data_IF_266445564300
#
_entry.id   IF_266445564300
#
_cell.length_a   1.000
_cell.length_b   1.000
_cell.length_c   1.000
_cell.angle_alpha   90.00
_cell.angle_beta   90.00
_cell.angle_gamma   90.00
#
_symmetry.space_group_name_H-M   'P 1'
#
loop_
_entity.id
_entity.type
_entity.pdbx_description
1 polymer ?
#
# COMPACT_ATOMS: atom_id res chain seq x y z
N UNK A 1 -13.60 16.95 -17.84
CA UNK A 1 -12.15 16.26 -17.04
C UNK A 1 -11.32 15.39 -18.36
N UNK A 2 -9.99 15.69 -19.10
CA UNK A 2 -9.34 14.71 -20.48
C UNK A 2 -8.83 13.36 -19.79
N UNK A 3 -9.41 12.20 -19.81
CA UNK A 3 -9.59 10.90 -19.84
C UNK A 3 -8.44 10.45 -19.85
N UNK A 4 -6.79 10.87 -18.77
CA UNK A 4 -5.51 10.54 -19.17
C UNK A 4 -5.67 9.24 -18.51
N UNK A 5 -5.69 7.62 -19.25
CA UNK A 5 -5.44 6.40 -19.08
C UNK A 5 -4.13 6.59 -18.13
N UNK A 6 -3.16 7.17 -18.40
CA UNK A 6 -1.62 7.13 -18.11
C UNK A 6 -1.18 7.95 -17.24
N UNK A 7 -1.02 8.26 -16.24
CA UNK A 7 -0.01 9.12 -14.85
C UNK A 7 1.20 8.40 -14.51
N UNK A 8 2.30 9.30 -14.30
CA UNK A 8 3.30 9.01 -13.36
C UNK A 8 2.48 8.88 -12.22
N UNK A 9 3.33 7.72 -11.58
CA UNK A 9 2.87 7.08 -10.09
C UNK A 9 3.35 8.12 -9.10
N UNK A 10 3.69 8.89 -9.26
CA UNK A 10 3.72 10.03 -8.08
C UNK A 10 2.04 11.10 -8.18
N UNK A 11 2.55 11.41 -9.37
CA UNK A 11 0.38 11.74 -9.66
C UNK A 11 -0.37 10.62 -9.22
N UNK A 12 -0.40 9.53 -9.49
CA UNK A 12 -1.33 8.67 -9.19
C UNK A 12 -1.40 8.26 -7.29
N UNK A 13 -0.30 8.90 -7.10
CA UNK A 13 -0.35 8.28 -5.24
C UNK A 13 -1.43 9.34 -4.51
N UNK A 14 -1.15 10.99 -5.33
CA UNK A 14 -1.37 11.86 -4.38
C UNK A 14 -3.05 11.63 -4.19
N UNK A 15 -4.11 11.11 -4.51
CA UNK A 15 -4.79 10.98 -4.35
C UNK A 15 -4.81 9.71 -2.98
N UNK A 16 -3.83 9.03 -2.42
CA UNK A 16 -3.78 8.76 -1.64
C UNK A 16 -3.58 9.29 -0.42
N UNK A 17 -4.49 10.11 0.72
CA UNK A 17 -4.09 11.02 1.66
C UNK A 17 -3.97 10.09 3.24
N UNK A 18 -3.57 10.73 4.31
CA UNK A 18 -3.61 10.08 5.62
C UNK A 18 -5.04 9.97 6.07
N UNK A 19 -4.92 8.97 6.60
CA UNK A 19 -5.93 8.26 7.36
C UNK A 19 -6.63 7.24 6.05
N UNK A 20 -6.51 7.19 4.91
CA UNK A 20 -6.94 6.60 3.49
C UNK A 20 -6.96 4.75 3.79
N UNK A 21 -7.47 4.49 3.76
CA UNK A 21 -8.20 2.77 3.70
C UNK A 21 -8.05 1.84 2.33
N UNK A 22 -6.71 1.21 1.93
CA UNK A 22 -6.30 -0.03 1.07
C UNK A 22 -6.46 -0.86 0.76
N UNK A 23 -6.95 -1.48 -0.39
CA UNK A 23 -6.74 -2.54 -0.04
C UNK A 23 -5.29 -3.65 -0.86
N UNK A 24 -4.77 -4.02 0.19
CA UNK A 24 -3.08 -4.98 -0.09
C UNK A 24 -3.22 -6.21 -1.17
N UNK A 25 -3.06 -6.53 -1.89
CA UNK A 25 -3.38 -7.75 -2.23
C UNK A 25 -2.05 -8.68 -1.65
N UNK A 26 -2.16 -10.13 -1.89
CA UNK A 26 -1.17 -10.90 -1.80
C UNK A 26 0.28 -10.55 -2.97
N UNK A 27 1.38 -11.30 -2.24
CA UNK A 27 2.76 -10.66 -3.19
C UNK A 27 2.75 -11.12 -4.20
N UNK A 28 2.20 -12.29 -4.39
CA UNK A 28 2.42 -13.19 -5.99
C UNK A 28 1.23 -12.79 -6.61
N UNK A 29 0.78 -11.66 -6.23
CA UNK A 29 -0.38 -10.65 -7.02
C UNK A 29 0.35 -9.34 -7.58
N UNK A 30 1.50 -8.99 -8.15
CA UNK A 30 1.88 -8.16 -8.17
C UNK A 30 1.96 -6.43 -7.08
N UNK A 31 2.19 -6.73 -6.49
CA UNK A 31 1.99 -5.69 -5.60
C UNK A 31 3.09 -4.42 -6.04
N UNK A 32 2.32 -3.21 -5.58
CA UNK A 32 2.56 -2.01 -6.13
C UNK A 32 3.69 -1.09 -5.64
N UNK A 33 5.07 -2.13 -5.29
CA UNK A 33 6.20 -1.40 -4.83
C UNK A 33 6.55 -0.13 -4.98
N UNK A 34 6.62 0.41 -6.41
CA UNK A 34 6.54 1.67 -6.33
C UNK A 34 5.76 2.91 -6.32
N UNK A 35 4.61 2.75 -6.05
CA UNK A 35 3.42 3.50 -5.29
C UNK A 35 3.29 3.72 -3.93
N UNK A 36 4.07 2.47 -2.94
CA UNK A 36 4.60 2.28 -1.77
C UNK A 36 6.03 2.81 -1.32
N UNK A 37 6.65 3.14 -2.07
CA UNK A 37 8.01 3.58 -2.03
C UNK A 37 7.26 5.20 -2.28
N UNK A 38 6.62 5.70 -2.61
CA UNK A 38 6.61 6.96 -3.06
C UNK A 38 5.44 7.65 -1.88
N UNK A 39 4.35 6.25 -1.10
CA UNK A 39 3.62 7.15 0.08
C UNK A 39 4.63 7.03 1.03
N UNK A 40 5.56 6.05 1.44
CA UNK A 40 6.64 6.08 2.13
C UNK A 40 7.25 7.04 2.58
N UNK A 41 7.49 7.49 0.96
CA UNK A 41 8.71 9.09 1.22
C UNK A 41 7.96 10.09 1.57
N UNK A 42 6.55 9.92 0.54
CA UNK A 42 5.45 11.37 1.26
C UNK A 42 5.27 11.46 2.64
N UNK A 43 5.82 10.49 3.62
CA UNK A 43 5.54 10.42 5.02
C UNK A 43 3.84 10.32 4.98
N UNK A 44 3.10 9.69 4.58
CA UNK A 44 1.80 9.01 4.56
C UNK A 44 1.34 8.26 6.13
N UNK A 45 0.65 9.02 7.01
CA UNK A 45 0.41 8.15 8.41
C UNK A 45 -1.09 7.82 8.33
N UNK A 46 -1.43 7.15 9.47
CA UNK A 46 -3.05 6.44 9.52
C UNK A 46 -3.61 5.53 8.32
N UNK A 47 -2.81 4.97 7.76
CA UNK A 47 -3.38 4.14 6.87
C UNK A 47 -4.04 3.13 7.37
N UNK A 48 -5.67 2.92 6.56
CA UNK A 48 -6.02 1.29 6.95
C UNK A 48 -5.87 0.64 5.79
N UNK A 49 -5.12 -0.29 6.42
CA UNK A 49 -5.05 -1.72 5.16
C UNK A 49 -5.66 -2.70 5.31
N UNK A 50 -6.39 -3.61 4.31
CA UNK A 50 -7.13 -4.21 4.49
C UNK A 50 -6.11 -5.38 3.22
N UNK A 51 -5.63 -6.81 4.07
CA UNK A 51 -5.48 -7.59 3.45
C UNK A 51 -6.20 -8.03 2.42
N UNK A 52 -6.09 -9.05 1.07
CA UNK A 52 -7.18 -9.70 0.31
C UNK A 52 -6.04 -10.65 -0.41
N UNK A 53 -6.19 -11.92 0.64
CA UNK A 53 -6.90 -12.35 2.41
C UNK A 53 -5.89 -12.17 2.77
N UNK A 54 -4.32 -12.34 2.70
CA UNK A 54 -3.10 -11.64 2.93
C UNK A 54 -2.17 -10.96 2.36
N UNK A 55 -1.71 -10.65 2.94
CA UNK A 55 0.02 -9.72 2.40
C UNK A 55 0.63 -10.16 2.16
N UNK A 56 2.16 -9.66 2.09
CA UNK A 56 3.25 -9.39 2.37
C UNK A 56 4.40 -8.49 2.34
N UNK A 57 5.32 -8.36 1.44
CA UNK A 57 6.12 -7.06 1.59
C UNK A 57 5.92 -5.49 1.54
N UNK A 58 4.39 -5.68 0.53
CA UNK A 58 4.02 -3.91 0.33
C UNK A 58 3.20 -3.46 1.71
N UNK A 59 2.45 -4.63 2.41
CA UNK A 59 1.98 -4.60 4.22
C UNK A 59 3.20 -4.23 4.89
N UNK A 60 4.43 -5.22 4.74
CA UNK A 60 5.47 -5.18 6.09
C UNK A 60 5.95 -3.73 5.69
N UNK A 61 6.39 -3.16 4.47
CA UNK A 61 7.25 -2.22 4.46
C UNK A 61 6.37 -0.59 4.81
N UNK A 62 5.05 -0.69 4.84
CA UNK A 62 3.99 0.41 5.01
C UNK A 62 3.56 0.10 6.85
N UNK A 63 3.83 -1.31 7.19
CA UNK A 63 4.17 -1.19 8.76
C UNK A 63 5.11 -0.43 9.33
N UNK A 64 5.93 -1.09 8.96
CA UNK A 64 7.36 -0.60 8.96
C UNK A 64 8.08 0.66 9.02
N UNK A 65 7.80 1.43 8.48
CA UNK A 65 7.78 2.76 8.09
C UNK A 65 6.84 3.89 9.11
N UNK A 66 5.83 3.38 9.47
CA UNK A 66 5.08 3.96 10.86
C UNK A 66 3.72 4.21 9.81
N UNK A 67 3.87 3.95 8.93
CA UNK A 67 2.46 4.87 8.23
C UNK A 67 1.25 4.09 8.25
N UNK A 68 1.05 3.09 8.73
CA UNK A 68 -0.47 2.42 9.08
C UNK A 68 -0.65 2.72 10.61
N UNK A 69 -2.59 2.84 10.84
CA UNK A 69 -2.69 2.75 12.14
C UNK A 69 -3.40 1.73 12.16
N UNK A 70 -4.18 1.30 11.04
CA UNK A 70 -5.27 -0.52 11.35
C UNK A 70 -4.87 -1.59 10.44
N UNK A 71 -4.87 -2.46 10.69
CA UNK A 71 -4.65 -3.87 9.67
C UNK A 71 -5.71 -4.66 9.94
N UNK A 72 -6.55 -5.30 8.74
CA UNK A 72 -7.43 -5.97 8.72
C UNK A 72 -7.20 -7.21 7.68
N UNK A 73 -6.54 -8.09 8.27
CA UNK A 73 -5.63 -9.63 7.69
C UNK A 73 -5.66 -10.82 8.27
N UNK A 74 -5.75 -11.98 7.05
CA UNK A 74 -5.61 -13.47 7.99
C UNK A 74 -4.30 -14.01 8.24
N UNK A 75 -3.22 -12.76 7.34
CA UNK A 75 -1.72 -12.91 7.65
C UNK A 75 -1.14 -12.21 6.82
N UNK A 76 0.35 -11.63 7.42
CA UNK A 76 1.42 -11.21 6.79
C UNK A 76 2.54 -12.35 6.44
N UNK A 77 2.49 -12.55 5.43
CA UNK A 77 4.00 -13.32 5.29
C UNK A 77 4.82 -13.31 3.87
N UNK A 78 5.98 -13.24 4.17
CA UNK A 78 6.91 -13.22 3.31
C UNK A 78 7.65 -14.61 2.75
N UNK A 79 6.65 -15.66 2.69
CA UNK A 79 6.89 -16.96 1.90
C UNK A 79 7.87 -17.64 2.69
N UNK A 80 8.17 -17.59 4.08
CA UNK A 80 8.89 -18.50 4.79
C UNK A 80 8.32 -19.50 4.92
N UNK A 81 8.99 -20.53 4.76
CA UNK A 81 8.57 -22.10 5.23
C UNK A 81 9.71 -22.94 5.81
#
# INVERSE_FOLDING_TARGET
MKNRVFVPVAELTEVIQDGAKLAIPKDSSGVAMQATRELVRRGVRDLHLVCVPTSGIQADILIGSGSVRTLETSAITLGEF
#
